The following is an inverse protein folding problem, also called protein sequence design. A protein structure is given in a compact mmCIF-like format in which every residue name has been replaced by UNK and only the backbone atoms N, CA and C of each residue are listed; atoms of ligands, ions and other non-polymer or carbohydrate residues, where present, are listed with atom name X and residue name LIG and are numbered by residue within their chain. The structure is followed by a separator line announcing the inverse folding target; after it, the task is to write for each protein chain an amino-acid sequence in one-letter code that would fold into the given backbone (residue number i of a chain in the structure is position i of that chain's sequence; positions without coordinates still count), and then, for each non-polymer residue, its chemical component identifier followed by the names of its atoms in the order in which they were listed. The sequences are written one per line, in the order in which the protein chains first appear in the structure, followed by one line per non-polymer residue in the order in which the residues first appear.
data_IF_629583681723
#
_entry.id   IF_629583681723
#
_cell.length_a   1.000
_cell.length_b   1.000
_cell.length_c   1.000
_cell.angle_alpha   90.00
_cell.angle_beta   90.00
_cell.angle_gamma   90.00
#
_symmetry.space_group_name_H-M   'P 1'
#
loop_
_entity.id
_entity.type
_entity.pdbx_description
1 polymer ?
#
# COMPACT_ATOMS: atom_id res chain seq x y z
N UNK A 1 7.80 14.67 -21.41
CA UNK A 1 7.27 14.40 -20.22
C UNK A 1 6.62 15.78 -19.50
N UNK A 2 5.60 15.09 -18.59
CA UNK A 2 4.23 15.88 -18.37
C UNK A 2 5.22 16.67 -16.73
N UNK A 3 5.34 17.76 -16.71
CA UNK A 3 5.97 18.14 -15.46
C UNK A 3 5.71 17.89 -13.99
N UNK A 4 3.74 18.02 -14.24
CA UNK A 4 3.26 17.29 -13.06
C UNK A 4 3.41 15.81 -12.19
N UNK A 5 3.66 15.10 -13.69
CA UNK A 5 3.68 14.02 -13.48
C UNK A 5 4.85 13.32 -12.77
N UNK A 6 4.58 12.29 -11.36
CA UNK A 6 5.91 12.05 -10.77
C UNK A 6 5.74 10.72 -11.03
N UNK A 7 5.22 9.84 -11.38
CA UNK A 7 5.03 8.63 -11.44
C UNK A 7 3.67 7.83 -11.62
N UNK A 8 3.50 6.50 -11.99
CA UNK A 8 2.54 6.03 -12.94
C UNK A 8 1.27 5.32 -11.20
N UNK A 9 0.60 5.10 -11.59
CA UNK A 9 -0.73 4.16 -10.80
C UNK A 9 -2.24 4.88 -11.03
N UNK A 10 -2.90 4.22 -10.38
CA UNK A 10 -3.06 2.88 -9.36
C UNK A 10 -3.02 1.48 -10.56
N UNK A 11 -1.94 0.77 -10.41
CA UNK A 11 -2.10 -0.17 -11.03
C UNK A 11 -2.77 -1.44 -9.93
N UNK A 12 -3.92 -2.51 -10.21
CA UNK A 12 -3.93 -2.82 -9.51
C UNK A 12 -3.44 -4.49 -9.46
N UNK A 13 -3.25 -4.92 -8.52
CA UNK A 13 -2.37 -6.40 -8.44
C UNK A 13 -3.57 -7.00 -7.31
N UNK A 14 -3.32 -8.54 -7.48
CA UNK A 14 -3.64 -9.38 -6.30
C UNK A 14 -5.64 -8.95 -5.82
N UNK A 15 -5.70 -8.20 -6.89
CA UNK A 15 -7.49 -8.00 -6.61
C UNK A 15 -8.43 -8.51 -7.71
N UNK A 16 -9.73 -8.57 -7.71
CA UNK A 16 -10.13 -9.54 -8.59
C UNK A 16 -10.98 -8.08 -9.55
N UNK A 17 -10.98 -6.98 -9.34
CA UNK A 17 -10.73 -5.79 -10.27
C UNK A 17 -9.58 -5.31 -11.15
N UNK A 18 -8.79 -6.27 -11.06
CA UNK A 18 -7.58 -6.12 -11.75
C UNK A 18 -7.84 -6.31 -12.94
N UNK A 19 -7.02 -5.48 -14.17
CA UNK A 19 -6.96 -6.21 -15.36
C UNK A 19 -5.90 -7.15 -15.75
N UNK A 20 -5.38 -7.76 -14.44
CA UNK A 20 -4.53 -8.86 -14.84
C UNK A 20 -3.33 -8.72 -15.60
N UNK A 21 -2.12 -7.70 -15.44
CA UNK A 21 -0.88 -7.04 -16.04
C UNK A 21 -0.26 -8.57 -15.82
N UNK A 22 0.26 -9.26 -17.03
CA UNK A 22 1.21 -10.04 -17.03
C UNK A 22 2.94 -9.49 -16.31
N UNK A 23 3.50 -10.08 -15.77
CA UNK A 23 5.07 -10.19 -15.40
C UNK A 23 5.44 -8.93 -16.09
N UNK A 24 5.63 -9.84 -17.24
CA UNK A 24 6.30 -8.45 -18.58
C UNK A 24 5.56 -7.37 -18.50
N UNK A 25 4.71 -7.35 -18.57
CA UNK A 25 3.88 -5.75 -18.63
C UNK A 25 4.17 -5.25 -17.44
N UNK A 26 4.43 -5.41 -16.65
CA UNK A 26 4.67 -5.30 -14.92
C UNK A 26 6.26 -4.40 -15.03
N UNK A 27 6.81 -5.80 -15.76
CA UNK A 27 8.63 -5.15 -15.91
C UNK A 27 8.73 -3.56 -16.54
N UNK A 28 7.67 -3.91 -18.06
CA UNK A 28 7.61 -2.90 -18.65
C UNK A 28 7.59 -1.18 -17.98
N UNK A 29 6.17 -1.43 -17.57
CA UNK A 29 5.69 -0.18 -16.79
C UNK A 29 6.84 0.31 -15.54
N UNK A 30 7.37 -0.32 -14.69
CA UNK A 30 8.09 -0.45 -13.77
C UNK A 30 9.03 0.65 -14.51
N UNK A 31 9.96 -0.17 -15.64
CA UNK A 31 11.01 0.37 -15.89
C UNK A 31 11.25 1.81 -16.50
N UNK A 32 9.52 2.07 -17.34
CA UNK A 32 9.20 3.38 -17.91
C UNK A 32 8.62 4.51 -16.99
N UNK A 33 8.28 3.90 -15.81
CA UNK A 33 7.98 4.76 -14.51
C UNK A 33 9.45 5.36 -14.32
N UNK A 34 10.30 4.53 -13.92
CA UNK A 34 11.78 4.71 -13.29
C UNK A 34 12.67 5.97 -14.03
N UNK A 35 12.51 5.14 -15.88
CA UNK A 35 13.35 6.34 -16.93
C UNK A 35 12.50 7.45 -16.73
N UNK A 36 11.22 7.64 -17.29
CA UNK A 36 10.46 8.74 -16.93
C UNK A 36 11.02 9.75 -15.70
N UNK A 37 11.01 9.19 -14.64
CA UNK A 37 11.69 9.94 -13.75
C UNK A 37 13.09 10.59 -13.25
N UNK A 38 14.07 9.48 -13.94
CA UNK A 38 15.74 9.76 -14.31
C UNK A 38 15.33 11.10 -15.19
N UNK A 39 14.88 10.87 -16.37
CA UNK A 39 14.73 11.85 -17.33
C UNK A 39 14.05 13.21 -17.15
N UNK A 40 13.51 12.92 -16.20
CA UNK A 40 12.68 14.34 -15.66
C UNK A 40 13.47 14.68 -14.16
N UNK A 41 14.03 14.37 -13.76
CA UNK A 41 14.71 14.51 -12.37
C UNK A 41 13.30 14.23 -11.33
N UNK A 42 12.61 13.28 -11.25
CA UNK A 42 11.70 13.32 -10.50
C UNK A 42 11.41 11.35 -9.75
N UNK A 43 10.36 11.34 -9.01
CA UNK A 43 10.98 10.02 -7.97
C UNK A 43 10.58 8.83 -8.80
N UNK A 44 9.72 8.96 -10.43
CA UNK A 44 9.45 7.96 -11.35
C UNK A 44 8.60 6.55 -10.47
N UNK A 45 8.32 6.63 -9.53
CA UNK A 45 7.75 5.46 -8.60
C UNK A 45 6.28 4.66 -9.79
N UNK A 46 6.15 3.75 -9.18
CA UNK A 46 5.23 2.52 -10.01
C UNK A 46 3.87 2.64 -8.23
N UNK A 47 2.96 3.12 -8.29
CA UNK A 47 2.08 2.98 -7.33
C UNK A 47 0.84 2.02 -7.64
N UNK A 48 0.99 0.76 -6.61
CA UNK A 48 0.23 -0.32 -6.79
C UNK A 48 -1.25 -0.52 -5.89
N UNK A 49 -2.34 -0.46 -6.22
CA UNK A 49 -3.09 -1.09 -5.65
C UNK A 49 -3.22 -2.37 -5.63
N UNK A 50 -3.46 -2.59 -3.99
CA UNK A 50 -3.22 -3.97 -3.70
C UNK A 50 -4.82 -4.71 -3.21
N UNK A 51 -4.90 -5.59 -3.52
CA UNK A 51 -6.27 -6.52 -2.93
C UNK A 51 -6.16 -7.61 -2.03
N UNK A 52 -7.02 -8.47 -1.72
CA UNK A 52 -6.53 -9.55 -0.35
C UNK A 52 -6.40 -10.50 -1.44
N UNK A 53 -5.75 -10.65 -2.53
CA UNK A 53 -5.66 -11.83 -3.63
C UNK A 53 -4.75 -12.66 -2.99
N UNK A 54 -4.56 -14.03 -3.29
CA UNK A 54 -3.48 -14.77 -3.29
C UNK A 54 -2.44 -14.80 -3.72
N UNK A 55 -2.28 -13.94 -4.54
CA UNK A 55 -0.58 -13.99 -5.23
C UNK A 55 0.22 -12.84 -4.16
N UNK A 56 -0.72 -11.38 -3.42
CA UNK A 56 0.38 -10.50 -3.08
C UNK A 56 0.93 -9.95 -3.37
N UNK A 57 2.35 -9.68 -3.19
CA UNK A 57 3.20 -8.95 -4.17
C UNK A 57 4.16 -9.99 -4.59
N UNK A 58 3.70 -11.53 -4.78
CA UNK A 58 5.01 -12.19 -5.19
C UNK A 58 5.21 -11.91 -6.55
N UNK A 59 4.74 -11.39 -7.63
CA UNK A 59 5.23 -10.72 -9.25
C UNK A 59 5.90 -9.92 -8.46
N UNK A 60 5.78 -8.95 -7.23
CA UNK A 60 6.93 -7.85 -7.45
C UNK A 60 8.47 -8.06 -7.17
N UNK A 61 8.01 -9.80 -5.98
CA UNK A 61 9.37 -9.77 -5.64
C UNK A 61 10.13 -10.50 -6.45
N UNK A 62 9.05 -11.49 -7.60
CA UNK A 62 9.92 -11.82 -8.54
C UNK A 62 10.81 -10.77 -9.80
N UNK A 63 10.12 -9.82 -9.75
CA UNK A 63 10.64 -8.55 -10.89
C UNK A 63 11.65 -8.06 -10.07
N UNK A 64 11.47 -8.05 -8.85
CA UNK A 64 12.71 -7.86 -8.06
C UNK A 64 14.37 -8.41 -8.36
N UNK A 65 13.70 -9.79 -8.44
CA UNK A 65 15.03 -10.44 -8.32
C UNK A 65 15.30 -11.01 -10.24
N UNK A 66 14.73 -10.66 -11.04
CA UNK A 66 15.06 -10.36 -12.21
C UNK A 66 15.74 -9.58 -13.23
N UNK A 67 15.36 -8.26 -12.12
CA UNK A 67 15.47 -7.02 -13.19
C UNK A 67 16.32 -6.11 -12.44
N UNK A 68 17.06 -5.12 -12.81
CA UNK A 68 17.76 -4.18 -12.36
C UNK A 68 16.61 -2.75 -11.47
N UNK A 69 15.49 -2.70 -11.56
CA UNK A 69 14.65 -2.29 -11.14
C UNK A 69 14.93 -1.77 -9.66
N UNK A 70 15.05 -1.17 -8.95
CA UNK A 70 15.71 -0.84 -7.74
C UNK A 70 13.91 -0.68 -6.59
N UNK A 71 13.66 -1.61 -5.35
CA UNK A 71 12.48 -1.92 -4.69
C UNK A 71 11.93 -0.41 -4.66
N UNK A 72 12.92 0.54 -4.52
CA UNK A 72 12.27 2.12 -3.90
C UNK A 72 11.38 2.66 -5.20
N UNK A 73 11.16 2.25 -6.30
CA UNK A 73 10.22 2.14 -7.57
C UNK A 73 8.88 1.85 -7.11
N UNK A 74 8.70 1.06 -6.14
CA UNK A 74 7.45 0.43 -5.80
C UNK A 74 6.85 0.81 -4.73
N UNK A 75 5.15 1.40 -4.19
CA UNK A 75 4.69 1.43 -3.66
C UNK A 75 3.46 0.92 -3.53
N UNK A 76 3.15 -0.41 -3.08
CA UNK A 76 1.96 -1.06 -2.68
C UNK A 76 0.79 -0.04 -1.39
N UNK A 77 -0.13 0.13 -1.86
CA UNK A 77 -0.89 0.78 -1.22
C UNK A 77 -2.19 -0.46 -0.31
N UNK A 78 -2.75 0.24 0.22
CA UNK A 78 -3.79 -0.81 0.95
C UNK A 78 -2.80 -2.11 1.66
N UNK A 79 -1.94 -2.23 2.07
CA UNK A 79 -1.12 -3.36 2.56
C UNK A 79 -1.64 -3.74 3.73
N UNK A 80 -2.55 -3.37 4.74
CA UNK A 80 -2.84 -3.99 5.60
C UNK A 80 -4.34 -4.56 5.57
N UNK A 81 -4.54 -4.83 4.08
CA UNK A 81 -5.92 -5.49 4.10
C UNK A 81 -5.84 -7.18 4.25
N UNK A 82 -4.49 -7.88 4.61
CA UNK A 82 -4.65 -8.70 5.01
C UNK A 82 -3.37 -9.26 5.81
N UNK A 83 -2.90 -9.55 6.97
CA UNK A 83 -2.13 -10.08 7.49
C UNK A 83 -1.08 -10.53 6.57
N UNK A 84 -1.27 -11.85 5.29
CA UNK A 84 -0.12 -12.05 4.18
C UNK A 84 0.35 -10.97 3.65
N UNK A 85 -0.40 -9.95 3.38
CA UNK A 85 -0.03 -8.91 2.52
C UNK A 85 0.47 -7.68 3.34
N UNK A 86 0.71 -7.58 4.39
CA UNK A 86 1.36 -6.92 5.32
C UNK A 86 2.63 -7.52 5.63
N UNK A 87 2.87 -8.83 5.67
CA UNK A 87 4.00 -9.09 6.21
C UNK A 87 5.27 -9.27 5.04
N UNK A 88 4.56 -9.40 3.59
CA UNK A 88 5.05 -9.42 2.45
C UNK A 88 5.58 -7.60 2.24
N UNK A 89 5.01 -6.98 2.76
CA UNK A 89 4.81 -5.44 2.38
C UNK A 89 6.07 -4.96 3.39
N UNK A 90 6.30 -5.42 4.28
CA UNK A 90 7.23 -5.47 5.25
C UNK A 90 8.14 -5.80 5.00
N UNK A 91 8.88 -7.25 4.23
CA UNK A 91 9.58 -6.59 3.57
C UNK A 91 10.21 -6.71 1.86
N UNK A 92 9.54 -6.10 1.35
CA UNK A 92 9.75 -5.30 0.20
C UNK A 92 10.25 -3.76 1.00
N UNK A 93 9.68 -3.30 2.32
CA UNK A 93 10.29 -2.15 2.63
C UNK A 93 11.79 -2.26 3.90
N UNK A 94 12.07 -3.38 4.04
CA UNK A 94 13.90 -3.83 4.27
C UNK A 94 14.10 -4.16 3.03
N UNK A 95 14.14 -4.53 1.69
CA UNK A 95 14.43 -4.52 0.73
C UNK A 95 14.28 -2.76 0.23
N UNK A 96 14.36 -1.90 0.79
CA UNK A 96 14.19 -0.43 -0.03
C UNK A 96 13.06 -0.22 -0.77
N UNK A 97 11.96 -1.04 -0.60
CA UNK A 97 10.84 -0.11 -1.69
C UNK A 97 10.08 0.30 -0.47
N UNK A 98 8.73 1.13 -1.09
CA UNK A 98 7.77 1.77 0.28
C UNK A 98 6.58 0.68 0.23
N UNK A 99 5.84 1.05 1.38
CA UNK A 99 4.70 0.26 1.83
C UNK A 99 3.77 1.62 2.28
N UNK A 100 2.39 1.61 1.63
CA UNK A 100 0.84 2.38 2.35
C UNK A 100 0.23 1.81 3.09
N UNK A 101 -0.11 2.00 4.37
CA UNK A 101 -1.18 1.00 4.72
C UNK A 101 -2.30 2.23 4.71
N UNK A 102 -3.49 1.74 4.78
CA UNK A 102 -4.84 2.46 4.77
C UNK A 102 -5.71 2.77 5.26
N UNK A 103 -5.57 4.14 6.23
CA UNK A 103 -6.43 4.56 7.42
C UNK A 103 -7.56 4.30 7.61
N UNK A 104 -8.79 4.41 5.75
CA UNK A 104 -10.06 4.41 5.76
C UNK A 104 -10.60 3.31 5.83
N UNK A 105 -10.22 1.79 5.57
CA UNK A 105 -10.95 0.47 5.86
C UNK A 105 -10.71 -0.21 7.23
N UNK A 106 -11.28 0.28 8.21
CA UNK A 106 -11.19 -0.35 9.48
C UNK A 106 -11.93 -1.36 9.67
N UNK A 107 -11.92 -2.43 11.05
CA UNK A 107 -12.16 -3.44 11.02
C UNK A 107 -13.48 -3.22 12.38
N UNK A 108 -13.74 -1.88 12.61
CA UNK A 108 -15.04 -1.62 13.11
C UNK A 108 -15.79 -0.68 12.03
N UNK A 109 -15.79 -0.61 10.84
CA UNK A 109 -16.38 -0.18 9.90
C UNK A 109 -17.15 -1.35 9.12
N UNK A 110 -16.93 -2.59 9.63
CA UNK A 110 -17.38 -3.37 9.11
C UNK A 110 -16.41 -4.25 8.04
N UNK A 111 -14.76 -3.82 7.89
CA UNK A 111 -14.07 -4.69 7.37
C UNK A 111 -13.29 -5.96 7.93
N UNK A 112 -13.46 -6.95 7.44
CA UNK A 112 -13.12 -8.40 8.03
C UNK A 112 -11.98 -9.10 7.14
N UNK A 113 -11.08 -9.58 7.46
CA UNK A 113 -9.71 -10.06 7.49
C UNK A 113 -8.29 -8.86 7.54
N UNK A 114 -8.18 -8.11 7.90
CA UNK A 114 -7.66 -6.75 7.67
C UNK A 114 -6.95 -6.54 8.95
N UNK A 115 -5.75 -6.01 8.97
CA UNK A 115 -4.99 -5.67 10.21
C UNK A 115 -5.76 -3.97 10.85
N UNK A 116 -5.65 -3.70 11.60
CA UNK A 116 -5.88 -2.31 11.68
C UNK A 116 -4.48 -1.55 11.76
N UNK A 117 -4.71 -0.03 11.16
CA UNK A 117 -3.95 0.46 10.91
C UNK A 117 -2.56 0.94 11.80
N UNK A 118 -3.62 1.40 12.74
CA UNK A 118 -2.62 1.66 14.58
C UNK A 118 -1.91 0.51 14.81
N UNK A 119 -2.38 -0.91 14.48
CA UNK A 119 -1.48 -2.07 15.07
C UNK A 119 -0.35 -2.20 13.85
N UNK A 120 -1.25 -1.96 12.32
CA UNK A 120 -0.26 -2.12 11.26
C UNK A 120 1.20 -1.47 11.44
N UNK A 121 0.69 0.01 11.99
CA UNK A 121 2.24 0.90 12.36
C UNK A 121 2.65 0.59 13.62
N UNK A 122 2.41 -0.15 14.51
CA UNK A 122 2.96 -0.63 16.00
C UNK A 122 3.61 -2.12 15.14
N UNK A 123 3.50 -2.58 15.08
CA UNK A 123 4.00 -4.18 14.48
C UNK A 123 5.26 -3.44 13.59
N UNK A 124 4.99 -2.42 12.75
CA UNK A 124 6.09 -1.96 11.29
C UNK A 124 7.72 -1.70 12.70
N UNK A 125 7.06 -0.63 13.92
CA UNK A 125 8.10 -0.21 14.43
C UNK A 125 8.66 -1.35 15.32
N UNK A 126 7.88 -2.61 15.89
CA UNK A 126 8.48 -2.83 17.14
C UNK A 126 9.12 -4.68 16.08
N UNK A 127 8.79 -4.62 14.96
CA UNK A 127 9.62 -5.54 14.23
C UNK A 127 10.66 -4.68 13.36
N UNK A 128 11.01 -3.61 13.21
CA UNK A 128 12.29 -3.02 13.00
C UNK A 128 12.44 -2.60 11.79
N UNK A 129 10.86 -2.27 10.89
CA UNK A 129 10.89 -2.40 9.65
C UNK A 129 11.39 -0.45 9.63
N UNK A 130 11.93 -0.38 8.55
CA UNK A 130 12.46 0.92 8.18
C UNK A 130 11.47 2.06 8.19
N UNK A 131 11.08 2.50 9.08
CA UNK A 131 10.00 3.71 9.53
C UNK A 131 9.64 4.80 8.28
N UNK A 132 10.76 4.92 7.60
CA UNK A 132 11.27 6.05 6.46
C UNK A 132 10.34 5.53 5.36
N UNK A 133 10.30 4.07 5.33
CA UNK A 133 9.48 3.77 4.08
C UNK A 133 8.07 3.02 3.92
N UNK A 134 7.63 3.68 5.87
CA UNK A 134 5.79 3.43 5.47
C UNK A 134 5.39 4.40 5.81
N UNK A 135 4.08 4.46 4.56
CA UNK A 135 3.26 5.82 4.95
C UNK A 135 1.91 5.24 5.36
N UNK A 136 1.10 6.26 5.96
CA UNK A 136 -0.34 5.91 5.94
C UNK A 136 -0.90 7.06 5.06
N UNK A 137 -1.97 6.40 4.15
CA UNK A 137 -3.21 7.42 3.59
C UNK A 137 -4.40 7.11 3.91
N UNK A 138 -5.29 8.15 3.71
CA UNK A 138 -6.80 7.94 4.33
C UNK A 138 -7.69 7.27 3.30
N UNK A 139 -7.25 6.66 1.65
CA UNK A 139 -8.25 6.64 1.22
C UNK A 139 -9.02 7.69 1.22
N UNK A 140 -9.29 8.67 0.70
CA UNK A 140 -10.31 9.89 1.39
C UNK A 140 -11.23 10.04 0.09
N UNK A 141 -12.40 9.96 0.12
CA UNK A 141 -13.79 10.19 -0.38
C UNK A 141 -13.96 8.39 -1.76
N UNK A 142 -12.90 8.17 -1.48
CA UNK A 142 -12.60 6.55 -2.06
C UNK A 142 -14.25 5.41 -1.13
N UNK A 143 -15.01 4.66 -2.14
CA UNK A 143 -15.99 4.11 -2.38
C UNK A 143 -15.68 3.04 -1.34
N UNK A 144 -15.90 2.63 -0.46
CA UNK A 144 -15.97 0.75 -0.08
C UNK A 144 -17.43 0.09 0.01
N UNK A 145 -17.44 -0.96 -0.47
CA UNK A 145 -18.27 -2.31 -0.63
C UNK A 145 -18.03 -3.13 0.77
N UNK A 146 -19.26 -2.87 2.01
CA UNK A 146 -19.53 -3.58 2.76
C UNK A 146 -19.98 -4.53 2.82
N UNK A 147 -20.06 -6.07 2.96
CA UNK A 147 -21.12 -7.09 3.00
C UNK A 147 -22.12 -6.95 4.47
N UNK A 148 -23.65 -6.94 4.30
CA UNK A 148 -23.88 -7.27 5.70
C UNK A 148 -23.94 -8.57 6.08
N UNK A 149 -24.64 -8.93 6.96
CA UNK A 149 -24.83 -10.45 7.50
C UNK A 149 -26.69 -10.77 6.47
N UNK A 150 -27.42 -9.68 6.21
CA UNK A 150 -28.56 -9.96 5.45
C UNK A 150 -28.25 -9.95 4.00
N UNK A 151 -26.92 -10.11 3.45
CA UNK A 151 -26.46 -10.08 2.44
C UNK A 151 -26.69 -9.23 1.61
N UNK A 152 -26.95 -8.04 1.90
CA UNK A 152 -27.19 -6.38 1.34
C UNK A 152 -25.27 -6.05 1.26
N UNK A 153 -25.35 -5.01 0.53
CA UNK A 153 -23.90 -4.26 0.15
C UNK A 153 -23.78 -2.98 1.02
N UNK A 154 -23.78 -2.49 1.62
CA UNK A 154 -23.34 -1.17 2.08
C UNK A 154 -22.17 -0.51 1.83
N UNK A 155 -22.83 0.83 1.40
CA UNK A 155 -21.64 1.48 0.46
C UNK A 155 -21.23 2.45 1.36
N UNK A 156 -19.84 2.77 2.12
CA UNK A 156 -19.16 3.43 2.53
C UNK A 156 -18.02 4.19 2.32
N UNK A 157 -17.84 5.37 2.75
CA UNK A 157 -16.54 6.39 1.82
C UNK A 157 -15.74 6.55 3.06
N UNK A 158 -14.89 6.02 2.94
CA UNK A 158 -13.23 6.38 3.47
C UNK A 158 -13.10 8.39 3.98
N UNK A 159 -13.34 8.15 5.32
CA UNK A 159 -12.86 9.55 5.79
C UNK A 159 -11.58 9.95 6.35
N UNK A 160 -11.03 11.10 5.61
CA UNK A 160 -9.81 11.93 5.68
C UNK A 160 -9.59 11.78 7.26
N UNK A 161 -10.39 12.26 8.06
CA UNK A 161 -9.81 12.17 9.56
C UNK A 161 -9.47 11.29 9.90
N UNK A 162 -9.82 10.07 9.34
CA UNK A 162 -8.87 8.61 9.84
C UNK A 162 -7.95 8.76 10.21
N UNK A 163 -7.04 9.00 9.51
CA UNK A 163 -5.41 9.60 9.87
C UNK A 163 -5.17 10.03 10.98
N UNK A 164 -5.35 11.02 11.47
CA UNK A 164 -5.32 11.57 12.72
C UNK A 164 -5.48 10.57 14.24
N UNK A 165 -7.02 9.82 13.57
CA UNK A 165 -7.60 8.74 14.39
C UNK A 165 -6.56 7.61 14.58
N UNK A 166 -5.72 7.17 13.47
CA UNK A 166 -4.89 5.87 13.42
C UNK A 166 -3.37 6.54 14.10
N UNK A 167 -2.97 7.13 13.90
CA UNK A 167 -1.88 7.92 13.99
C UNK A 167 -2.07 8.13 15.39
N UNK A 168 -2.55 8.76 16.20
CA UNK A 168 -3.21 9.09 17.62
C UNK A 168 -3.33 7.45 18.44
N UNK A 169 -4.09 6.55 17.77
CA UNK A 169 -4.29 5.12 18.69
C UNK A 169 -2.66 4.55 18.67
N UNK A 170 -1.93 4.63 17.46
CA UNK A 170 -0.70 3.89 17.20
C UNK A 170 0.43 4.84 18.41
N UNK A 171 0.22 5.98 18.52
CA UNK A 171 0.81 6.49 19.87
C UNK A 171 0.32 6.14 21.15
N UNK A 172 -0.60 6.12 21.28
CA UNK A 172 -1.39 5.71 22.48
C UNK A 172 -0.85 4.00 22.98
N UNK A 173 -1.18 3.23 21.90
CA UNK A 173 -0.27 2.05 21.66
C UNK A 173 1.21 1.70 21.64
N UNK A 174 2.49 3.01 21.97
CA UNK A 174 3.88 3.00 23.05
C UNK A 174 4.64 3.07 21.50
N UNK A 175 4.04 3.26 19.86
CA UNK A 175 5.12 3.99 18.91
C UNK A 175 5.51 5.46 19.41
N UNK A 176 6.89 5.80 19.72
CA UNK A 176 7.15 7.07 19.68
C UNK A 176 6.54 8.43 18.78
N UNK A 177 6.22 9.46 18.72
CA UNK A 177 5.29 10.42 17.89
C UNK A 177 5.86 10.67 17.04
N UNK A 178 7.59 11.13 17.01
CA UNK A 178 8.26 11.05 16.25
C UNK A 178 8.43 10.31 14.96
N UNK A 179 8.17 8.62 15.40
CA UNK A 179 8.22 8.44 14.51
C UNK A 179 6.98 7.85 13.85
N UNK A 180 5.97 8.14 14.83
CA UNK A 180 3.80 8.06 13.71
C UNK A 180 4.22 9.15 13.21
N UNK A 181 4.57 10.48 13.00
CA UNK A 181 4.27 11.59 12.03
C UNK A 181 5.24 11.48 10.77
#
# INVERSE_FOLDING_TARGET
LIDKVLGIGEVALSDHRSSQPTKDEMKRIATQARLGGMLSGKAGVLQLHMGSGKSGLSMIFEILDETEVPARHFIPTHVNRCPKLLRQAKELARRGGYMDITSGGRLCDGFTGGVEPHEAIRQCYEEGVPMDHVTMSSDGNGGMSVPQPDGTVKLLTARLHSLHEELRQAVLDGVPLEVAV
#
